data_IF_648523775656
#
_entry.id   IF_648523775656
#
_cell.length_a   1.000
_cell.length_b   1.000
_cell.length_c   1.000
_cell.angle_alpha   90.00
_cell.angle_beta   90.00
_cell.angle_gamma   90.00
#
_symmetry.space_group_name_H-M   'P 1'
#
loop_
_entity.id
_entity.type
_entity.pdbx_description
1 polymer ?
#
# COMPACT_ATOMS: atom_id res chain seq x y z
N UNK A 1 5.13 -4.38 10.98
CA UNK A 1 5.91 -4.97 11.70
C UNK A 1 6.97 -6.06 10.65
N UNK A 2 8.14 -6.19 10.99
CA UNK A 2 9.07 -7.20 10.37
C UNK A 2 8.74 -8.60 10.64
N UNK A 3 8.69 -9.02 8.91
CA UNK A 3 8.05 -10.66 9.47
C UNK A 3 9.66 -11.02 8.87
N UNK A 4 9.35 -12.66 9.20
CA UNK A 4 10.72 -13.46 9.47
C UNK A 4 10.78 -14.20 7.46
N UNK A 5 9.63 -14.01 7.08
CA UNK A 5 9.66 -14.39 5.36
C UNK A 5 10.01 -13.73 4.59
N UNK A 6 10.73 -14.24 3.20
CA UNK A 6 11.68 -13.12 2.54
C UNK A 6 10.78 -13.89 1.35
N UNK A 7 11.00 -12.40 0.58
CA UNK A 7 10.32 -12.78 -0.85
C UNK A 7 11.62 -12.19 -1.90
N UNK A 8 12.72 -12.86 -3.06
CA UNK A 8 13.21 -12.48 -3.45
C UNK A 8 13.10 -11.38 -4.82
N UNK A 9 13.38 -10.02 -4.26
CA UNK A 9 12.72 -8.79 -5.22
C UNK A 9 13.45 -8.16 -6.74
N UNK A 10 15.04 -9.21 -6.79
CA UNK A 10 15.62 -8.47 -7.54
C UNK A 10 15.76 -8.15 -9.20
N UNK A 11 14.31 -8.80 -9.87
CA UNK A 11 13.60 -8.21 -10.93
C UNK A 11 12.56 -7.20 -10.93
N UNK A 12 12.05 -6.33 -9.65
CA UNK A 12 11.61 -5.58 -9.72
C UNK A 12 12.46 -4.04 -10.19
N UNK A 13 12.03 -3.11 -10.72
CA UNK A 13 12.16 -2.04 -11.04
C UNK A 13 11.38 -1.03 -10.38
N UNK A 14 11.71 -0.12 -9.69
CA UNK A 14 11.87 0.83 -8.25
C UNK A 14 11.82 2.55 -8.51
N UNK A 15 12.89 2.12 -9.40
CA UNK A 15 13.68 3.37 -9.98
C UNK A 15 12.80 4.96 -10.20
N UNK A 16 11.23 4.90 -10.30
CA UNK A 16 10.59 5.59 -10.87
C UNK A 16 9.99 6.29 -9.50
N UNK A 17 10.03 5.41 -8.56
CA UNK A 17 8.68 5.84 -7.27
C UNK A 17 10.61 6.26 -6.22
N UNK A 18 10.19 7.46 -6.22
CA UNK A 18 10.81 8.22 -5.04
C UNK A 18 10.09 8.91 -3.86
N UNK A 19 10.37 9.62 -3.05
CA UNK A 19 9.61 10.34 -2.28
C UNK A 19 8.58 11.61 -2.91
N UNK A 20 8.91 12.48 -3.37
CA UNK A 20 8.75 13.08 -4.48
C UNK A 20 7.15 12.78 -4.91
N UNK A 21 7.38 11.35 -5.69
CA UNK A 21 6.18 10.32 -6.44
C UNK A 21 4.80 10.48 -5.48
N UNK A 22 5.01 10.64 -4.18
CA UNK A 22 3.54 10.15 -3.32
C UNK A 22 3.73 11.49 -2.34
N UNK A 23 4.60 12.50 -2.98
CA UNK A 23 3.94 14.27 -2.64
C UNK A 23 2.77 14.65 -2.24
N UNK A 24 2.14 15.15 -1.73
CA UNK A 24 0.49 15.64 -1.33
C UNK A 24 0.58 16.64 -2.21
N UNK A 25 -0.42 16.56 -3.48
CA UNK A 25 -0.78 17.94 -3.74
C UNK A 25 -1.36 18.92 -3.13
N UNK A 26 -1.09 19.92 -2.76
CA UNK A 26 -1.49 20.75 -1.60
C UNK A 26 -2.74 21.72 -2.48
N UNK A 27 -3.52 21.56 -1.58
CA UNK A 27 -5.35 22.53 -2.13
C UNK A 27 -4.69 23.90 -1.79
N UNK A 28 -4.55 24.50 -2.85
CA UNK A 28 -4.67 25.99 -2.87
C UNK A 28 -6.30 26.97 -2.95
N UNK A 29 -6.85 26.26 -1.88
CA UNK A 29 -8.12 26.77 -1.17
C UNK A 29 -7.83 27.61 -0.07
N UNK A 30 -8.43 28.92 0.40
CA UNK A 30 -8.73 28.94 1.31
C UNK A 30 -9.61 28.64 2.44
N UNK A 31 -9.09 27.71 3.35
CA UNK A 31 -9.95 26.86 3.99
C UNK A 31 -10.80 28.20 4.62
N UNK A 32 -12.17 28.42 4.31
CA UNK A 32 -13.35 29.13 5.02
C UNK A 32 -14.38 28.13 5.41
N UNK A 33 -14.57 28.45 7.24
CA UNK A 33 -15.58 27.29 7.37
C UNK A 33 -16.98 27.03 6.25
N UNK A 34 -16.94 27.47 5.63
CA UNK A 34 -17.93 27.16 5.02
C UNK A 34 -17.93 25.69 4.41
N UNK A 35 -16.39 25.67 3.55
CA UNK A 35 -16.10 24.41 2.31
C UNK A 35 -15.72 23.04 3.84
N UNK A 36 -15.28 23.47 4.75
CA UNK A 36 -15.27 22.19 5.93
C UNK A 36 -16.24 21.51 6.45
N UNK A 37 -17.49 22.45 6.09
CA UNK A 37 -18.89 21.24 6.38
C UNK A 37 -19.52 21.08 4.78
N UNK A 38 -18.89 21.15 3.56
CA UNK A 38 -19.46 20.78 2.70
C UNK A 38 -18.80 19.36 1.95
N UNK A 39 -17.45 19.36 2.88
CA UNK A 39 -16.24 18.35 2.12
C UNK A 39 -16.46 16.70 2.95
N UNK A 40 -17.65 16.87 3.53
CA UNK A 40 -18.18 14.92 3.97
C UNK A 40 -18.01 13.88 2.90
N UNK A 41 -17.95 14.54 1.81
CA UNK A 41 -17.56 13.57 0.76
C UNK A 41 -16.26 13.61 0.42
N UNK A 42 -15.27 12.35 0.94
CA UNK A 42 -14.23 12.15 0.87
C UNK A 42 -13.72 12.45 -0.70
N UNK A 43 -13.08 13.27 -1.04
CA UNK A 43 -12.30 13.77 -2.01
C UNK A 43 -11.94 12.66 -2.87
N UNK A 44 -12.26 12.07 -3.83
CA UNK A 44 -11.94 10.49 -4.11
C UNK A 44 -10.67 10.55 -4.46
N UNK A 45 -8.99 9.73 -3.65
CA UNK A 45 -7.91 9.77 -3.88
C UNK A 45 -7.36 9.90 -5.41
N UNK A 46 -7.51 11.05 -6.20
CA UNK A 46 -7.45 11.10 -7.44
C UNK A 46 -6.12 10.27 -8.00
N UNK A 47 -5.84 9.18 -8.37
CA UNK A 47 -4.89 7.86 -8.41
C UNK A 47 -4.89 8.58 -9.78
N UNK A 48 -3.44 8.61 -10.37
CA UNK A 48 -3.43 9.34 -11.44
C UNK A 48 -2.97 8.35 -12.99
N UNK A 49 -3.46 7.83 -13.82
CA UNK A 49 -3.27 7.25 -14.60
C UNK A 49 -2.00 6.37 -14.46
N UNK A 50 -1.13 7.85 -14.40
CA UNK A 50 0.78 7.13 -14.42
C UNK A 50 0.94 6.43 -12.86
N UNK A 51 0.01 6.11 -11.95
CA UNK A 51 0.14 5.33 -10.81
C UNK A 51 -0.16 4.25 -10.72
N UNK A 52 -1.46 4.09 -11.79
CA UNK A 52 -1.65 2.64 -11.92
C UNK A 52 -1.34 2.04 -12.95
N UNK A 53 -0.81 3.02 -14.02
CA UNK A 53 0.23 2.11 -15.14
C UNK A 53 1.58 1.60 -13.99
N UNK A 54 2.08 2.30 -13.47
CA UNK A 54 3.34 2.10 -12.30
C UNK A 54 3.17 0.48 -11.84
N UNK A 55 1.42 0.39 -10.95
CA UNK A 55 1.52 -0.35 -10.11
C UNK A 55 1.11 -1.76 -10.72
N UNK A 56 1.09 -1.30 -12.03
CA UNK A 56 0.83 -2.47 -13.12
C UNK A 56 2.28 -3.34 -13.30
N UNK A 57 2.88 -2.48 -13.63
CA UNK A 57 4.69 -2.80 -14.08
C UNK A 57 4.94 -3.82 -12.80
N UNK A 58 5.11 -2.68 -11.82
CA UNK A 58 5.74 -3.80 -10.55
C UNK A 58 5.08 -4.72 -10.24
N UNK A 59 3.38 -4.69 -9.62
CA UNK A 59 2.86 -6.05 -9.42
C UNK A 59 3.44 -7.02 -10.37
N UNK A 60 2.94 -6.96 -11.77
CA UNK A 60 3.24 -8.37 -12.62
C UNK A 60 4.89 -8.84 -12.11
N UNK A 61 5.89 -7.98 -11.97
CA UNK A 61 7.02 -8.79 -11.86
C UNK A 61 6.92 -9.31 -10.39
N UNK A 62 6.36 -8.63 -9.28
CA UNK A 62 5.97 -9.62 -7.64
C UNK A 62 5.11 -10.43 -8.07
N UNK A 63 4.12 -10.50 -8.74
CA UNK A 63 3.31 -11.62 -8.21
C UNK A 63 3.90 -13.47 -8.91
N UNK A 64 4.99 -12.87 -10.19
CA UNK A 64 5.81 -14.45 -10.21
C UNK A 64 6.56 -14.70 -9.28
N UNK A 65 7.36 -13.83 -8.10
CA UNK A 65 8.00 -14.78 -7.42
C UNK A 65 6.73 -14.65 -6.05
N UNK A 66 5.61 -14.01 -5.71
CA UNK A 66 5.04 -14.42 -5.10
C UNK A 66 3.57 -15.55 -5.13
N UNK A 67 3.98 -16.29 -6.15
CA UNK A 67 2.96 -17.23 -6.80
C UNK A 67 3.86 -18.74 -7.00
N UNK A 68 5.61 -18.39 -6.87
CA UNK A 68 6.65 -19.28 -6.27
C UNK A 68 6.57 -20.00 -5.21
N UNK A 69 5.69 -19.14 -3.88
CA UNK A 69 5.51 -19.99 -2.62
C UNK A 69 4.31 -20.07 -2.60
N UNK A 70 4.17 -21.62 -2.34
CA UNK A 70 3.05 -21.70 -1.79
C UNK A 70 1.96 -20.98 -0.81
N UNK A 71 0.86 -21.15 -0.60
CA UNK A 71 -0.12 -20.25 0.08
C UNK A 71 0.41 -18.47 -0.07
N UNK A 72 1.05 -18.13 -0.08
CA UNK A 72 1.62 -16.95 -0.06
C UNK A 72 0.72 -15.70 -0.58
N UNK A 73 0.19 -15.96 -2.03
CA UNK A 73 -1.14 -15.20 -2.03
C UNK A 73 -2.50 -15.09 -1.67
N UNK A 74 -2.55 -16.26 -0.67
CA UNK A 74 -3.64 -16.39 -0.06
C UNK A 74 -3.79 -15.75 1.46
N UNK A 75 -2.33 -15.85 1.78
CA UNK A 75 -1.58 -15.38 3.42
C UNK A 75 -1.70 -13.87 2.94
N UNK A 76 -0.64 -13.18 1.79
CA UNK A 76 -1.15 -11.94 1.62
C UNK A 76 -2.74 -11.10 1.62
N UNK A 77 -3.81 -11.92 1.10
CA UNK A 77 -4.86 -11.42 1.21
C UNK A 77 -5.89 -11.42 2.36
N UNK A 78 -4.86 -11.97 3.36
CA UNK A 78 -5.73 -12.37 4.50
C UNK A 78 -5.43 -11.04 5.63
N UNK A 79 -6.25 -10.28 6.32
CA UNK A 79 -5.71 -9.71 7.38
C UNK A 79 -5.46 -10.27 8.63
N UNK A 80 -4.21 -9.51 9.29
CA UNK A 80 -3.76 -9.91 10.43
C UNK A 80 -4.34 -9.07 11.87
N UNK A 81 -5.25 -9.64 12.56
CA UNK A 81 -6.25 -9.70 13.45
C UNK A 81 -5.65 -10.07 15.01
N UNK A 82 -6.24 -9.91 15.78
CA UNK A 82 -5.45 -10.31 17.45
C UNK A 82 -7.13 -10.89 17.24
N UNK A 83 -7.04 -12.16 18.42
CA UNK A 83 -8.05 -12.83 19.36
C UNK A 83 -8.11 -12.53 20.73
N UNK A 84 -9.44 -12.89 21.37
CA UNK A 84 -9.54 -12.26 22.72
C UNK A 84 -8.21 -12.84 23.56
N UNK A 85 -7.29 -13.39 23.26
CA UNK A 85 -6.38 -13.98 24.33
C UNK A 85 -4.66 -13.45 23.57
N UNK A 86 -4.78 -12.57 22.81
CA UNK A 86 -3.47 -13.43 22.35
C UNK A 86 -2.31 -11.94 22.75
N UNK A 87 -1.34 -12.08 22.40
CA UNK A 87 0.01 -11.49 23.07
C UNK A 87 0.81 -11.20 22.27
N UNK A 88 0.53 -9.79 22.00
CA UNK A 88 2.05 -9.37 20.55
C UNK A 88 3.17 -9.16 21.24
N UNK A 89 3.84 -9.38 22.19
CA UNK A 89 5.23 -8.67 22.72
C UNK A 89 5.51 -10.72 22.75
N UNK A 90 4.22 -11.42 22.72
CA UNK A 90 4.88 -12.98 22.47
C UNK A 90 4.63 -13.73 20.88
N UNK A 91 4.10 -12.98 20.24
CA UNK A 91 4.09 -12.98 18.86
C UNK A 91 5.67 -13.21 17.81
N UNK A 92 5.87 -14.31 17.23
CA UNK A 92 6.73 -13.98 16.17
C UNK A 92 6.49 -13.73 15.22
N UNK A 93 7.31 -13.39 14.11
CA UNK A 93 6.39 -12.05 13.18
C UNK A 93 7.45 -12.83 12.03
#
# INVERSE_FOLDING_TARGET
IGTSTKIDVSGVDVSKINDEYFARVESSSEDGEAEFFENDEAKPAIVSDQRKADQKSVDAALMKAVESTPVLKSYLGSKFTLGKHDRPHKMVF
#
